data_IF_330872117976
#
_entry.id   IF_330872117976
#
_cell.length_a   1.000
_cell.length_b   1.000
_cell.length_c   1.000
_cell.angle_alpha   90.00
_cell.angle_beta   90.00
_cell.angle_gamma   90.00
#
_symmetry.space_group_name_H-M   'P 1'
#
loop_
_entity.id
_entity.type
_entity.pdbx_description
1 polymer ?
#
# COMPACT_ATOMS: atom_id res chain seq x y z
N UNK A 1 0.89 7.33 -6.45
CA UNK A 1 2.03 6.49 -5.93
C UNK A 1 1.30 4.99 -6.36
N UNK A 2 2.03 4.54 -7.04
CA UNK A 2 2.46 3.54 -7.98
C UNK A 2 2.81 2.38 -7.49
N UNK A 3 1.98 1.12 -7.68
CA UNK A 3 2.81 -0.18 -6.83
C UNK A 3 4.03 -0.62 -7.15
N UNK A 4 5.04 0.07 -8.12
CA UNK A 4 6.02 -0.16 -8.33
C UNK A 4 6.63 0.16 -7.21
N UNK A 5 6.21 1.25 -6.28
CA UNK A 5 7.00 2.42 -5.74
C UNK A 5 6.36 0.84 -4.16
N UNK A 6 6.00 0.55 -3.79
CA UNK A 6 5.77 -0.65 -2.81
C UNK A 6 6.34 -1.42 -3.54
N UNK A 7 6.79 -2.18 -4.67
CA UNK A 7 7.71 -3.48 -4.45
C UNK A 7 8.92 -2.97 -5.07
N UNK A 8 9.51 -1.76 -4.91
CA UNK A 8 10.94 -1.18 -4.65
C UNK A 8 10.95 -0.94 -3.44
N UNK A 9 10.39 -0.70 -2.80
CA UNK A 9 10.52 -0.18 -1.09
C UNK A 9 10.62 -1.21 -0.13
N UNK A 10 9.66 -2.45 -0.53
CA UNK A 10 9.80 -3.83 0.21
C UNK A 10 11.38 -4.51 -0.35
N UNK A 11 11.82 -4.05 -1.84
CA UNK A 11 12.72 -4.99 -2.30
C UNK A 11 14.00 -4.68 -1.32
N UNK A 12 13.51 -3.49 -1.20
CA UNK A 12 15.22 -2.08 -0.90
C UNK A 12 14.99 -2.16 0.99
N UNK A 13 13.86 -2.93 1.64
CA UNK A 13 13.62 -2.80 2.43
C UNK A 13 13.61 -1.33 3.38
N UNK A 14 13.25 -0.46 2.82
CA UNK A 14 13.16 0.68 2.73
C UNK A 14 11.54 1.05 3.87
N UNK A 15 10.42 0.49 3.23
CA UNK A 15 9.00 0.48 3.83
C UNK A 15 9.38 -0.47 5.45
N UNK A 16 8.82 0.26 6.50
CA UNK A 16 9.26 -0.64 7.72
C UNK A 16 8.10 -0.93 8.54
N UNK A 17 7.48 -1.89 9.44
CA UNK A 17 6.60 -2.09 10.00
C UNK A 17 6.31 -1.20 11.43
N UNK A 18 5.53 -0.28 11.43
CA UNK A 18 5.95 0.48 12.80
C UNK A 18 5.57 0.14 14.06
N UNK A 19 5.29 -1.26 14.34
CA UNK A 19 5.02 -2.31 15.48
C UNK A 19 6.43 -2.54 15.46
N UNK A 20 6.89 -3.55 15.13
CA UNK A 20 8.07 -4.06 15.30
C UNK A 20 9.69 -3.48 14.57
N UNK A 21 9.54 -2.39 13.76
CA UNK A 21 10.65 -1.44 13.23
C UNK A 21 11.26 -1.95 11.90
N UNK A 22 11.15 -3.43 11.76
CA UNK A 22 11.89 -4.39 10.94
C UNK A 22 11.20 -4.25 9.52
N UNK A 23 11.91 -4.49 8.51
CA UNK A 23 11.24 -4.30 6.75
C UNK A 23 9.86 -5.23 6.70
N UNK A 24 8.76 -4.81 5.83
CA UNK A 24 8.13 -4.84 5.68
C UNK A 24 7.94 -6.37 4.11
N UNK A 25 7.74 -7.61 4.56
CA UNK A 25 8.04 -9.04 3.55
C UNK A 25 6.72 -8.83 2.78
N UNK A 26 5.75 -8.64 3.06
CA UNK A 26 4.35 -8.70 2.23
C UNK A 26 3.56 -7.71 1.80
N UNK A 27 3.27 -7.47 1.03
CA UNK A 27 2.03 -6.67 0.66
C UNK A 27 0.71 -7.56 -0.45
N UNK A 28 -0.45 -7.39 -0.48
CA UNK A 28 -1.41 -7.99 -0.95
C UNK A 28 -1.88 -6.78 -1.73
N UNK A 29 -2.19 -6.31 -2.70
CA UNK A 29 -2.93 -5.46 -3.68
C UNK A 29 -4.63 -6.05 -3.64
N UNK A 30 -5.23 -5.16 -2.93
CA UNK A 30 -6.83 -5.69 -2.77
C UNK A 30 -7.27 -4.75 -3.70
N UNK A 31 -6.85 -3.77 -4.45
CA UNK A 31 -8.21 -3.12 -5.47
C UNK A 31 -7.14 -2.52 -6.59
N UNK A 32 -7.03 -3.06 -7.47
CA UNK A 32 -5.98 -1.72 -8.93
C UNK A 32 -7.26 -0.94 -8.92
N UNK A 33 -7.18 0.50 -8.38
CA UNK A 33 -8.18 1.56 -8.58
C UNK A 33 -8.26 0.94 -10.07
N UNK A 34 -9.70 1.04 -10.60
CA UNK A 34 -10.34 0.60 -12.05
C UNK A 34 -10.38 2.04 -12.14
N UNK A 35 -9.68 2.42 -12.96
CA UNK A 35 -9.80 3.65 -14.16
C UNK A 35 -11.12 3.86 -14.33
N UNK A 36 -11.63 5.34 -13.90
CA UNK A 36 -12.62 5.47 -14.36
C UNK A 36 -13.93 4.55 -14.63
N UNK A 37 -15.07 4.73 -13.71
CA UNK A 37 -16.39 4.46 -14.06
C UNK A 37 -16.86 5.67 -14.29
N UNK A 38 -16.91 5.79 -15.58
CA UNK A 38 -17.44 6.85 -16.69
C UNK A 38 -18.77 6.73 -16.64
N UNK A 39 -19.67 6.87 -15.80
CA UNK A 39 -21.16 6.87 -15.60
C UNK A 39 -21.65 8.02 -15.55
N UNK A 40 -21.55 8.89 -16.64
CA UNK A 40 -22.96 9.71 -17.20
C UNK A 40 -22.63 11.47 -16.48
N UNK A 41 -22.46 11.43 -15.26
CA UNK A 41 -22.95 12.51 -14.72
C UNK A 41 -22.54 13.28 -13.45
N UNK A 42 -21.47 12.85 -13.07
CA UNK A 42 -20.60 13.41 -11.51
C UNK A 42 -18.96 12.67 -11.77
N UNK A 43 -18.37 13.84 -12.16
CA UNK A 43 -16.74 13.28 -11.94
C UNK A 43 -16.82 13.47 -10.18
N UNK A 44 -16.69 12.58 -9.62
CA UNK A 44 -15.98 12.37 -8.20
C UNK A 44 -14.60 12.40 -8.47
N UNK A 45 -13.59 13.27 -8.68
CA UNK A 45 -12.21 12.98 -8.31
C UNK A 45 -11.92 12.24 -7.33
N UNK A 46 -12.12 11.30 -7.27
CA UNK A 46 -11.04 10.09 -6.39
C UNK A 46 -9.55 9.92 -6.40
N UNK A 47 -9.04 10.62 -5.29
CA UNK A 47 -7.59 11.27 -6.22
C UNK A 47 -7.06 9.48 -6.15
N UNK A 48 -7.18 9.11 -7.69
CA UNK A 48 -6.97 7.34 -8.06
C UNK A 48 -5.39 7.17 -8.32
N UNK A 49 -4.92 7.94 -7.31
CA UNK A 49 -3.34 7.78 -7.20
C UNK A 49 -2.59 6.83 -6.18
N UNK A 50 -3.56 6.58 -5.19
CA UNK A 50 -3.23 6.13 -4.10
C UNK A 50 -3.19 4.81 -3.83
N UNK A 51 -2.56 3.65 -4.18
CA UNK A 51 -3.05 2.12 -4.38
C UNK A 51 -3.19 1.54 -3.31
N UNK A 52 -4.14 0.79 -3.02
CA UNK A 52 -5.16 0.70 -1.60
C UNK A 52 -4.14 -0.80 -1.59
N UNK A 53 -3.28 -0.81 -0.25
CA UNK A 53 -2.79 -2.63 -0.39
C UNK A 53 -3.03 -2.71 0.97
N UNK A 54 -2.61 -3.73 1.55
CA UNK A 54 -2.52 -4.49 2.53
C UNK A 54 -1.44 -4.81 2.99
N UNK A 55 -0.57 -4.74 3.46
CA UNK A 55 0.38 -4.49 4.08
C UNK A 55 0.58 -5.54 5.15
N UNK A 56 1.09 -6.69 5.27
CA UNK A 56 1.82 -7.75 5.82
C UNK A 56 3.41 -7.45 6.31
N UNK A 57 3.46 -6.91 7.99
CA UNK A 57 4.65 -7.35 8.38
C UNK A 57 5.70 -8.73 7.94
N UNK A 58 4.72 -9.61 8.09
CA UNK A 58 5.59 -10.88 8.22
C UNK A 58 6.89 -11.64 8.89
N UNK A 59 7.33 -10.32 9.57
CA UNK A 59 8.84 -11.49 10.24
C UNK A 59 8.02 -11.72 11.74
N UNK A 60 8.02 -13.20 11.66
CA UNK A 60 8.00 -14.06 13.21
C UNK A 60 6.91 -13.58 14.14
N UNK A 61 7.45 -13.24 15.08
CA UNK A 61 6.21 -12.62 15.88
C UNK A 61 5.34 -11.26 15.74
N UNK A 62 5.95 -10.70 14.85
CA UNK A 62 4.31 -8.99 14.13
C UNK A 62 3.81 -9.92 13.19
N UNK A 63 2.76 -10.54 13.33
CA UNK A 63 1.29 -9.99 12.79
C UNK A 63 0.51 -8.91 12.50
N UNK A 64 1.14 -8.06 12.29
CA UNK A 64 1.01 -6.37 11.94
C UNK A 64 0.58 -6.45 10.77
N UNK A 65 -0.90 -6.38 10.43
CA UNK A 65 -1.62 -6.36 9.05
C UNK A 65 -2.69 -5.15 9.33
N UNK A 66 -2.11 -3.81 8.05
CA UNK A 66 -3.23 -2.94 7.49
C UNK A 66 -2.91 -2.52 6.31
N UNK A 67 -4.59 -2.21 6.02
CA UNK A 67 -5.34 -1.89 4.73
C UNK A 67 -4.77 -0.31 4.60
N UNK A 68 -4.07 0.20 4.12
CA UNK A 68 -3.99 0.96 4.17
C UNK A 68 -3.70 1.98 2.33
N UNK A 69 -3.88 3.38 2.56
CA UNK A 69 -3.68 4.02 1.04
C UNK A 69 -2.56 4.90 1.61
N UNK A 70 -1.98 5.64 2.56
CA UNK A 70 -1.01 6.03 3.13
C UNK A 70 0.06 4.84 3.29
N UNK A 71 0.76 3.61 2.89
CA UNK A 71 1.47 3.21 3.05
C UNK A 71 2.84 3.86 2.45
N UNK A 72 3.27 4.68 2.05
CA UNK A 72 4.03 5.80 1.46
C UNK A 72 4.60 6.71 2.78
N UNK A 73 3.89 7.17 3.93
CA UNK A 73 4.91 7.40 5.11
C UNK A 73 5.33 6.48 6.11
N UNK A 74 5.37 5.21 5.52
CA UNK A 74 5.34 3.63 6.00
C UNK A 74 6.97 3.41 5.37
N UNK A 75 7.53 4.33 4.30
CA UNK A 75 8.68 4.45 3.57
C UNK A 75 10.03 5.36 4.27
N UNK A 76 10.82 4.90 4.61
CA UNK A 76 11.96 5.65 5.18
C UNK A 76 12.53 5.91 4.15
#
# INVERSE_FOLDING_TARGET
MSEQVIKDAIANSTMRCPKCKKPIQKYEKYMDTIDAVRDGFNVVEVDSRSSRVTLTCGNGDCDWRERTEYWSELID
#
